data_IF_260080145427
#
_entry.id   IF_260080145427
#
_cell.length_a   1.000
_cell.length_b   1.000
_cell.length_c   1.000
_cell.angle_alpha   90.00
_cell.angle_beta   90.00
_cell.angle_gamma   90.00
#
_symmetry.space_group_name_H-M   'P 1'
#
loop_
_entity.id
_entity.type
_entity.pdbx_description
1 polymer ?
#
# COMPACT_ATOMS: atom_id res chain seq x y z
N UNK A 1 8.13 -32.63 19.07
CA UNK A 1 8.69 -33.13 17.71
C UNK A 1 7.44 -32.98 16.89
N UNK A 2 7.07 -31.97 16.32
CA UNK A 2 5.82 -31.76 15.50
C UNK A 2 6.28 -31.72 14.33
N UNK A 3 6.09 -32.08 13.43
CA UNK A 3 5.74 -32.66 11.83
C UNK A 3 5.10 -31.02 11.23
N UNK A 4 6.22 -30.59 10.56
CA UNK A 4 5.93 -29.75 9.97
C UNK A 4 4.80 -29.81 8.88
N UNK A 5 3.48 -29.58 8.52
CA UNK A 5 2.62 -30.20 7.22
C UNK A 5 3.31 -29.63 5.89
N UNK A 6 3.26 -30.08 5.79
CA UNK A 6 3.78 -29.52 3.88
C UNK A 6 2.38 -28.54 3.76
N UNK A 7 3.19 -27.56 3.20
CA UNK A 7 2.08 -26.46 2.32
C UNK A 7 1.33 -26.77 1.71
N UNK A 8 -0.01 -27.02 1.52
CA UNK A 8 -0.82 -27.13 0.20
C UNK A 8 -0.32 -26.45 -0.82
N UNK A 9 -0.71 -26.52 -1.90
CA UNK A 9 -0.54 -25.86 -3.29
C UNK A 9 -1.36 -24.54 -3.11
N UNK A 10 -2.76 -24.56 -2.46
CA UNK A 10 -3.42 -23.48 -2.61
C UNK A 10 -3.41 -22.63 -0.67
N UNK A 11 -2.21 -23.30 0.06
CA UNK A 11 -1.22 -22.64 0.27
C UNK A 11 -0.64 -21.66 0.32
N UNK A 12 -0.07 -22.00 -1.11
CA UNK A 12 1.06 -21.00 -1.54
C UNK A 12 0.42 -19.37 -1.33
N UNK A 13 -0.83 -19.79 -2.35
CA UNK A 13 -1.42 -18.19 -2.70
C UNK A 13 -1.73 -17.12 -2.10
N UNK A 14 -1.71 -17.64 -0.75
CA UNK A 14 -1.74 -16.47 0.45
C UNK A 14 -0.57 -15.83 1.74
N UNK A 15 0.75 -16.40 1.02
CA UNK A 15 1.91 -16.14 1.30
C UNK A 15 3.12 -14.97 0.76
N UNK A 16 2.97 -13.78 1.55
CA UNK A 16 4.06 -12.84 0.63
C UNK A 16 5.07 -13.58 -0.17
N UNK A 17 5.60 -14.57 -0.10
CA UNK A 17 6.62 -15.35 -0.22
C UNK A 17 6.04 -15.77 -2.22
N UNK A 18 4.71 -16.17 -2.26
CA UNK A 18 4.14 -17.04 -3.05
C UNK A 18 3.61 -15.72 -3.90
N UNK A 19 2.86 -14.56 -4.00
CA UNK A 19 2.64 -13.58 -4.50
C UNK A 19 4.11 -12.29 -5.24
N UNK A 20 4.85 -12.90 -4.45
CA UNK A 20 6.46 -12.17 -5.04
C UNK A 20 7.32 -13.41 -5.99
N UNK A 21 6.70 -14.57 -5.92
CA UNK A 21 7.58 -15.70 -6.65
C UNK A 21 8.04 -15.13 -8.20
N UNK A 22 6.99 -14.51 -9.18
CA UNK A 22 7.23 -13.69 -10.22
C UNK A 22 7.75 -12.57 -10.60
N UNK A 23 8.42 -11.72 -9.19
CA UNK A 23 8.84 -10.75 -9.33
C UNK A 23 10.39 -10.97 -9.80
N UNK A 24 10.88 -10.25 -11.01
CA UNK A 24 12.59 -10.51 -11.74
C UNK A 24 13.12 -10.01 -10.40
N UNK A 25 13.87 -10.88 -10.05
CA UNK A 25 15.17 -10.48 -9.18
C UNK A 25 16.56 -9.64 -10.40
N UNK A 26 16.60 -8.11 -9.45
CA UNK A 26 17.70 -7.23 -10.61
C UNK A 26 19.24 -7.58 -10.50
N UNK A 27 19.23 -8.65 -9.81
CA UNK A 27 20.79 -9.03 -8.96
C UNK A 27 20.79 -10.03 -9.73
N UNK A 28 22.61 -10.19 -10.22
CA UNK A 28 23.36 -10.85 -10.84
C UNK A 28 23.47 -12.11 -10.14
N UNK A 29 23.45 -13.33 -10.35
CA UNK A 29 23.69 -14.76 -9.47
C UNK A 29 24.92 -14.92 -8.59
N UNK A 30 26.10 -14.60 -8.90
CA UNK A 30 27.00 -14.40 -8.25
C UNK A 30 26.80 -13.59 -6.65
N UNK A 31 26.11 -12.70 -7.07
CA UNK A 31 25.54 -11.65 -5.36
C UNK A 31 24.38 -12.08 -5.15
N UNK A 32 23.20 -12.95 -5.40
CA UNK A 32 22.22 -13.55 -4.28
C UNK A 32 22.67 -14.56 -3.28
N UNK A 33 22.83 -13.89 -2.20
CA UNK A 33 23.32 -14.46 -1.21
C UNK A 33 21.86 -14.71 -0.31
N UNK A 34 20.77 -13.96 -0.21
CA UNK A 34 19.66 -14.01 0.03
C UNK A 34 18.65 -14.20 -1.12
N UNK A 35 17.68 -14.97 -0.98
CA UNK A 35 16.43 -14.82 -1.31
C UNK A 35 15.97 -13.87 -1.85
N UNK A 36 15.05 -13.37 -3.01
CA UNK A 36 14.54 -12.01 -2.77
C UNK A 36 13.75 -12.34 -2.15
N UNK A 37 12.32 -13.33 -2.02
CA UNK A 37 11.33 -13.51 -1.35
C UNK A 37 11.33 -13.37 0.34
N UNK A 38 12.77 -13.57 0.69
CA UNK A 38 13.19 -13.36 2.40
C UNK A 38 13.57 -12.03 2.33
N UNK A 39 13.94 -11.17 1.37
CA UNK A 39 13.87 -9.99 1.84
C UNK A 39 13.03 -8.79 1.71
N UNK A 40 11.89 -10.06 0.91
CA UNK A 40 10.95 -8.78 0.17
C UNK A 40 9.86 -8.90 1.85
N UNK A 41 9.88 -10.26 2.21
CA UNK A 41 9.18 -10.91 3.31
C UNK A 41 9.64 -10.02 4.66
N UNK A 42 10.66 -9.95 5.15
CA UNK A 42 11.21 -9.14 5.88
C UNK A 42 11.21 -7.51 5.74
N UNK A 43 11.33 -7.34 4.56
CA UNK A 43 10.97 -5.58 4.48
C UNK A 43 9.14 -5.12 4.81
N UNK A 44 8.68 -6.37 3.98
CA UNK A 44 6.98 -5.55 4.34
C UNK A 44 7.02 -6.26 6.31
N UNK A 45 7.17 -7.06 6.52
CA UNK A 45 6.77 -7.63 8.12
C UNK A 45 7.82 -6.25 8.99
N UNK A 46 9.01 -5.84 9.15
CA UNK A 46 9.20 -4.49 9.29
C UNK A 46 8.70 -3.13 8.94
N UNK A 47 7.99 -2.92 7.98
CA UNK A 47 7.64 -1.92 7.29
C UNK A 47 5.92 -1.94 8.39
N UNK A 48 5.76 -3.26 8.38
CA UNK A 48 4.08 -3.21 9.61
C UNK A 48 4.31 -2.92 10.60
N UNK A 49 5.27 -3.16 10.97
CA UNK A 49 5.99 -3.12 12.74
C UNK A 49 6.42 -1.62 12.34
N UNK A 50 6.19 -0.81 11.41
CA UNK A 50 6.29 0.80 12.09
C UNK A 50 8.45 0.98 11.70
N UNK A 51 8.74 0.06 10.81
CA UNK A 51 10.07 -0.26 10.85
C UNK A 51 10.25 1.10 9.44
N UNK A 52 10.84 1.73 9.47
CA UNK A 52 10.70 3.44 8.26
C UNK A 52 12.31 3.21 7.90
N UNK A 53 13.24 2.63 7.93
CA UNK A 53 14.34 2.15 7.78
C UNK A 53 15.07 1.06 7.25
N UNK A 54 15.97 1.41 6.46
CA UNK A 54 16.85 0.05 6.11
C UNK A 54 17.45 -0.76 7.33
N UNK A 55 18.09 0.22 8.15
CA UNK A 55 18.59 -0.44 9.79
C UNK A 55 17.78 -0.77 10.35
N UNK A 56 16.37 -0.69 10.61
CA UNK A 56 14.83 -0.59 11.28
C UNK A 56 14.74 -2.00 10.58
N UNK A 57 14.69 -2.39 9.11
CA UNK A 57 14.57 -3.71 9.05
C UNK A 57 15.87 -5.10 9.14
N UNK A 58 16.71 -4.78 9.05
CA UNK A 58 17.97 -5.18 9.58
C UNK A 58 17.90 -5.41 11.17
N UNK A 59 17.45 -4.61 11.87
CA UNK A 59 17.34 -4.91 13.56
C UNK A 59 16.21 -5.83 13.41
N UNK A 60 15.07 -5.70 12.56
CA UNK A 60 13.89 -6.28 12.94
C UNK A 60 14.44 -7.83 12.77
N UNK A 61 14.60 -8.21 11.20
CA UNK A 61 15.06 -9.34 11.34
C UNK A 61 16.15 -9.76 12.20
N UNK A 62 16.93 -9.16 12.56
CA UNK A 62 18.01 -10.17 13.63
C UNK A 62 16.75 -10.40 15.06
N UNK A 63 16.09 -9.33 15.20
CA UNK A 63 15.15 -9.11 16.58
C UNK A 63 14.25 -10.92 16.36
N UNK A 64 13.69 -10.91 15.44
CA UNK A 64 12.75 -11.68 14.84
C UNK A 64 13.61 -13.15 14.29
N UNK A 65 14.70 -13.17 13.76
CA UNK A 65 14.83 -14.36 13.33
C UNK A 65 14.66 -15.70 13.69
N UNK A 66 14.04 -16.22 14.45
CA UNK A 66 13.98 -17.62 14.83
C UNK A 66 12.27 -17.80 14.88
N UNK A 67 11.69 -16.49 14.45
CA UNK A 67 10.34 -16.29 14.30
C UNK A 67 10.09 -16.49 12.65
N UNK A 68 10.72 -15.92 12.12
CA UNK A 68 11.56 -15.74 10.44
C UNK A 68 11.52 -17.09 9.72
N UNK A 69 12.24 -17.87 10.74
CA UNK A 69 13.26 -19.01 10.21
C UNK A 69 11.81 -20.43 10.00
N UNK A 70 10.83 -20.13 10.76
CA UNK A 70 9.23 -20.74 10.73
C UNK A 70 8.27 -20.88 9.48
N UNK A 71 8.78 -19.88 8.57
CA UNK A 71 8.62 -19.83 7.20
C UNK A 71 9.37 -19.05 6.02
N UNK A 72 10.38 -18.48 6.34
CA UNK A 72 11.59 -18.47 5.51
C UNK A 72 12.94 -19.31 5.37
N UNK A 73 13.41 -19.42 4.44
CA UNK A 73 14.82 -19.92 4.29
C UNK A 73 16.32 -19.90 4.54
N UNK A 74 16.17 -18.41 4.54
CA UNK A 74 17.29 -17.46 5.52
C UNK A 74 18.64 -18.68 5.03
N UNK A 75 18.95 -18.49 4.28
CA UNK A 75 19.93 -19.48 3.95
C UNK A 75 21.74 -19.21 3.98
N UNK A 76 21.38 -18.01 4.37
CA UNK A 76 22.56 -16.92 5.10
C UNK A 76 22.41 -15.86 6.05
N UNK A 77 21.55 -16.13 6.79
CA UNK A 77 21.12 -15.38 8.02
C UNK A 77 20.07 -13.81 7.74
N UNK A 78 19.94 -13.25 8.11
CA UNK A 78 19.15 -11.94 8.05
C UNK A 78 19.96 -11.08 6.68
N UNK A 79 19.50 -10.33 5.67
CA UNK A 79 19.94 -9.86 4.99
C UNK A 79 20.37 -7.91 5.42
N UNK A 80 21.55 -7.67 5.01
CA UNK A 80 22.21 -6.26 5.80
C UNK A 80 21.11 -5.31 5.58
N UNK A 81 21.24 -4.24 5.87
CA UNK A 81 20.99 -2.72 5.55
C UNK A 81 21.05 -2.61 4.06
N UNK A 82 22.27 -2.58 3.91
CA UNK A 82 22.96 -2.14 2.78
C UNK A 82 22.51 -3.28 1.22
N UNK A 83 22.15 -4.26 1.29
CA UNK A 83 21.22 -5.16 1.01
C UNK A 83 20.13 -4.76 0.66
N UNK A 84 19.09 -4.38 1.63
CA UNK A 84 17.78 -4.22 1.29
C UNK A 84 17.85 -3.02 0.99
N UNK A 85 18.71 -2.11 0.36
CA UNK A 85 18.91 -0.57 -0.26
C UNK A 85 19.15 -0.88 -1.52
N UNK A 86 19.94 -1.76 -2.08
CA UNK A 86 20.79 -2.17 -3.42
C UNK A 86 19.39 -3.03 -4.05
N UNK A 87 19.03 -3.65 -3.16
CA UNK A 87 17.70 -4.57 -3.81
C UNK A 87 16.11 -3.32 -4.07
N UNK A 88 15.78 -2.92 -3.28
CA UNK A 88 14.54 -1.97 -3.38
C UNK A 88 15.16 -1.13 -4.11
N UNK A 89 16.87 -0.41 -4.60
CA UNK A 89 16.81 0.02 -5.90
C UNK A 89 16.89 -0.49 -6.99
N UNK A 90 16.65 -1.34 -7.22
CA UNK A 90 17.02 -1.75 -8.55
C UNK A 90 15.52 -2.55 -9.27
N UNK A 91 14.81 -2.84 -8.26
CA UNK A 91 13.50 -3.77 -8.31
C UNK A 91 12.35 -3.01 -9.37
N UNK A 92 11.71 -3.90 -10.12
CA UNK A 92 10.81 -3.17 -11.05
C UNK A 92 9.49 -2.57 -10.22
N UNK A 93 9.44 -1.45 -9.69
CA UNK A 93 8.21 -0.75 -9.42
C UNK A 93 7.15 -1.15 -9.29
N UNK A 94 6.36 -1.72 -10.95
CA UNK A 94 5.16 -1.96 -11.40
C UNK A 94 5.00 -3.75 -11.14
N UNK A 95 6.05 -4.17 -11.66
CA UNK A 95 6.07 -5.37 -10.97
C UNK A 95 5.89 -5.52 -9.22
N UNK A 96 6.63 -4.96 -8.29
CA UNK A 96 6.73 -5.03 -7.13
C UNK A 96 5.10 -4.52 -6.52
N UNK A 97 4.55 -3.53 -7.27
CA UNK A 97 3.39 -3.11 -7.10
C UNK A 97 2.08 -4.42 -7.63
N UNK A 98 2.08 -5.12 -8.23
CA UNK A 98 1.47 -5.95 -8.97
C UNK A 98 1.76 -7.00 -8.31
N UNK A 99 2.30 -7.95 -7.69
CA UNK A 99 2.80 -8.79 -6.86
C UNK A 99 2.09 -8.21 -5.16
N UNK A 100 2.65 -6.71 -4.67
CA UNK A 100 1.69 -6.57 -3.71
C UNK A 100 0.31 -6.55 -3.95
N UNK A 101 -0.70 -5.69 -4.12
CA UNK A 101 -1.95 -5.37 -4.85
C UNK A 101 -2.48 -7.24 -4.82
N UNK A 102 -1.44 -7.73 -5.72
CA UNK A 102 -1.96 -9.55 -5.70
C UNK A 102 -2.16 -10.09 -3.72
N UNK A 103 -0.59 -9.55 -3.09
CA UNK A 103 -0.79 -10.43 -2.12
C UNK A 103 -1.86 -9.52 -0.98
N UNK A 104 -2.11 -8.15 -0.98
CA UNK A 104 -2.77 -7.37 -0.37
C UNK A 104 -4.52 -8.14 -0.83
N UNK A 105 -4.98 -8.43 -2.01
CA UNK A 105 -6.54 -8.86 -2.03
C UNK A 105 -6.25 -10.15 -1.52
N UNK A 106 -5.43 -10.88 -1.21
CA UNK A 106 -5.53 -12.25 -1.19
C UNK A 106 -5.66 -12.72 0.36
N UNK A 107 -5.40 -11.60 1.18
CA UNK A 107 -5.35 -11.26 2.19
C UNK A 107 -7.24 -10.75 3.10
N UNK A 108 -7.35 -10.29 2.28
CA UNK A 108 -8.92 -9.71 2.08
C UNK A 108 -10.08 -10.05 3.35
N UNK A 109 -9.67 -9.69 4.43
CA UNK A 109 -11.05 -9.89 5.44
C UNK A 109 -12.41 -8.86 4.34
N UNK A 110 -13.54 -9.49 3.68
CA UNK A 110 -13.98 -8.05 3.28
C UNK A 110 -13.91 -6.97 4.00
N UNK A 111 -13.62 -5.70 3.29
CA UNK A 111 -13.13 -4.33 3.93
C UNK A 111 -15.24 -3.95 3.71
N UNK A 112 -15.76 -4.68 3.58
CA UNK A 112 -17.21 -4.30 3.76
C UNK A 112 -17.54 -3.36 4.98
N UNK A 113 -17.81 -1.76 4.90
CA UNK A 113 -17.98 -1.02 5.85
C UNK A 113 -16.78 -0.40 6.25
N UNK A 114 -15.60 -0.66 5.47
CA UNK A 114 -14.69 -0.05 5.86
C UNK A 114 -14.17 1.33 4.90
N UNK A 115 -13.50 2.53 5.05
CA UNK A 115 -13.58 4.12 5.29
C UNK A 115 -11.94 3.79 4.16
N UNK A 116 -12.17 4.47 3.30
CA UNK A 116 -10.98 3.92 2.07
C UNK A 116 -10.86 5.83 1.74
N UNK A 117 -9.96 6.47 2.86
CA UNK A 117 -9.58 7.21 1.98
C UNK A 117 -8.27 7.55 0.39
N UNK A 118 -8.79 8.54 -0.20
CA UNK A 118 -7.84 8.68 -1.33
C UNK A 118 -7.23 10.03 -0.94
N UNK A 119 -5.86 10.12 -1.26
CA UNK A 119 -5.02 11.54 -1.13
C UNK A 119 -3.39 11.49 -1.75
N UNK A 120 -3.48 12.45 -2.48
CA UNK A 120 -2.49 12.79 -3.28
C UNK A 120 -1.36 13.58 -2.36
N UNK A 121 -0.22 12.41 -2.14
CA UNK A 121 0.55 13.10 -1.41
C UNK A 121 2.27 13.18 -2.19
N UNK A 122 3.09 14.64 -2.01
CA UNK A 122 4.56 14.92 -2.88
C UNK A 122 5.03 13.84 -1.78
N UNK A 123 6.53 13.03 -2.48
CA UNK A 123 7.15 12.36 -1.67
C UNK A 123 8.13 13.12 -1.28
N UNK A 124 8.74 13.28 -0.03
CA UNK A 124 9.80 14.71 0.37
C UNK A 124 11.03 13.93 0.58
N UNK A 125 11.75 14.99 0.08
CA UNK A 125 12.96 14.58 -0.79
C UNK A 125 13.27 14.01 -1.65
N UNK A 126 12.56 13.54 -2.78
CA UNK A 126 12.20 12.93 -3.92
C UNK A 126 12.61 13.78 -5.11
N UNK A 127 13.11 15.22 -4.63
CA UNK A 127 13.86 15.86 -5.87
C UNK A 127 15.38 15.54 -5.98
N UNK A 128 15.80 15.62 -7.29
CA UNK A 128 16.86 15.10 -7.57
C UNK A 128 17.06 16.60 -8.54
N UNK A 129 17.51 17.56 -8.18
CA UNK A 129 17.94 18.95 -8.35
C UNK A 129 19.28 18.82 -9.20
N UNK A 130 20.00 17.76 -9.31
CA UNK A 130 21.28 17.30 -9.77
C UNK A 130 20.98 16.80 -11.19
N UNK A 131 20.04 16.02 -11.25
CA UNK A 131 19.74 15.46 -12.85
C UNK A 131 18.28 16.08 -12.84
N UNK A 132 17.78 17.41 -13.04
CA UNK A 132 16.57 18.11 -13.23
C UNK A 132 15.33 16.98 -12.69
N UNK A 133 14.95 16.24 -11.77
CA UNK A 133 13.86 15.64 -11.43
C UNK A 133 13.38 15.94 -11.11
N UNK A 134 11.92 16.32 -11.13
CA UNK A 134 10.50 16.74 -10.23
C UNK A 134 10.53 16.04 -9.03
N UNK A 135 10.36 16.31 -7.95
CA UNK A 135 9.34 15.59 -7.01
C UNK A 135 8.22 14.99 -7.59
N UNK A 136 8.70 13.73 -6.80
CA UNK A 136 7.39 12.57 -7.33
C UNK A 136 6.25 12.80 -6.89
N UNK A 137 5.17 12.64 -6.49
CA UNK A 137 3.83 12.67 -6.41
C UNK A 137 3.02 11.57 -6.50
N UNK A 138 2.08 10.91 -4.94
CA UNK A 138 2.03 9.93 -5.54
C UNK A 138 0.76 9.81 -4.85
N UNK A 139 -0.13 9.04 -5.48
CA UNK A 139 -1.78 9.02 -5.22
C UNK A 139 -1.91 7.93 -4.13
N UNK A 140 -2.62 7.12 -3.30
CA UNK A 140 -2.71 6.70 -2.51
C UNK A 140 -3.97 6.00 -1.70
N UNK A 141 -4.20 4.64 -1.96
CA UNK A 141 -5.70 4.84 -0.90
C UNK A 141 -5.55 3.81 0.36
N UNK A 142 -5.83 4.18 1.50
CA UNK A 142 -5.69 3.60 2.28
C UNK A 142 -7.09 3.10 3.04
N UNK A 143 -7.12 1.35 3.69
CA UNK A 143 -7.86 1.43 4.56
C UNK A 143 -7.80 1.43 5.77
N UNK A 144 -8.83 2.26 6.84
CA UNK A 144 -8.48 2.78 7.91
C UNK A 144 -8.71 2.02 9.27
N UNK A 145 -9.57 0.53 9.29
CA UNK A 145 -9.96 -0.37 9.52
C UNK A 145 -8.49 -1.01 9.61
N UNK A 146 -8.14 -1.66 8.76
CA UNK A 146 -7.33 -2.97 8.67
C UNK A 146 -5.48 -2.29 8.61
N UNK A 147 -5.43 -0.94 8.63
CA UNK A 147 -4.47 0.20 8.84
C UNK A 147 -3.64 0.01 7.31
N UNK A 148 -4.31 -0.52 6.41
CA UNK A 148 -3.61 -1.52 5.24
C UNK A 148 -3.41 -0.08 3.88
N UNK A 149 -2.46 -0.07 3.73
CA UNK A 149 -2.26 0.91 1.74
C UNK A 149 -2.57 0.03 0.63
N UNK A 150 -3.70 0.28 0.39
CA UNK A 150 -4.51 -0.77 -0.83
C UNK A 150 -3.47 -0.69 -1.90
N UNK A 151 -3.39 0.50 -2.62
CA UNK A 151 -2.13 0.67 -3.61
C UNK A 151 -2.12 2.13 -3.69
N UNK A 152 -1.73 2.31 -4.54
CA UNK A 152 -0.25 3.42 -4.92
C UNK A 152 0.18 3.79 -6.49
N UNK A 153 -0.13 4.91 -7.11
CA UNK A 153 -0.02 5.27 -8.60
C UNK A 153 1.02 6.86 -8.30
N UNK A 154 2.15 6.60 -9.26
CA UNK A 154 2.68 8.10 -9.28
C UNK A 154 2.01 8.18 -10.06
N UNK A 155 2.38 9.97 -10.08
CA UNK A 155 1.87 10.79 -11.00
C UNK A 155 2.99 11.95 -11.68
N UNK A 156 2.83 11.83 -12.60
CA UNK A 156 4.11 13.44 -13.09
C UNK A 156 3.68 14.70 -12.73
N UNK A 157 2.83 15.21 -12.24
CA UNK A 157 2.32 16.01 -11.62
C UNK A 157 1.31 15.99 -10.57
N UNK A 158 0.89 17.45 -9.18
CA UNK A 158 -0.01 17.41 -8.77
C UNK A 158 -1.37 17.83 -9.79
N UNK A 159 -1.23 18.00 -10.89
CA UNK A 159 -2.70 18.68 -11.15
C UNK A 159 -3.29 17.03 -11.78
N UNK A 160 -2.60 15.89 -12.12
CA UNK A 160 -2.34 14.82 -12.56
C UNK A 160 -3.33 13.65 -11.75
N UNK A 161 -3.45 14.07 -10.59
CA UNK A 161 -4.81 13.46 -9.31
C UNK A 161 -5.46 12.84 -9.78
N UNK A 162 -6.49 13.81 -10.51
CA UNK A 162 -7.96 13.72 -11.10
C UNK A 162 -7.52 12.14 -12.03
N UNK A 163 -6.22 12.61 -12.54
CA UNK A 163 -6.57 11.07 -13.75
C UNK A 163 -5.81 10.07 -13.43
N UNK A 164 -5.26 10.01 -11.85
CA UNK A 164 -4.55 8.86 -11.54
C UNK A 164 -5.71 8.34 -10.41
N UNK A 165 -6.61 8.98 -9.95
CA UNK A 165 -7.27 8.60 -9.26
C UNK A 165 -8.76 7.51 -9.45
N UNK A 166 -9.23 7.70 -11.00
CA UNK A 166 -9.96 6.13 -11.58
C UNK A 166 -9.14 5.10 -11.88
N UNK A 167 -7.84 5.45 -12.21
CA UNK A 167 -7.06 4.18 -12.66
C UNK A 167 -6.93 3.60 -11.17
N UNK A 168 -6.46 4.48 -10.54
CA UNK A 168 -6.07 3.29 -8.76
C UNK A 168 -7.53 2.99 -8.32
N UNK A 169 -8.67 2.86 -8.35
CA UNK A 169 -9.88 2.67 -8.10
C UNK A 169 -10.13 1.55 -9.07
N UNK A 170 -9.14 1.32 -10.45
CA UNK A 170 -9.11 0.27 -11.18
C UNK A 170 -8.58 -0.90 -10.50
N UNK A 171 -7.64 -1.21 -9.64
CA UNK A 171 -6.92 -1.62 -8.92
C UNK A 171 -7.43 -2.68 -7.82
N UNK A 172 -8.31 -1.64 -7.46
CA UNK A 172 -8.85 -1.90 -5.93
C UNK A 172 -10.19 -2.69 -5.85
N UNK A 173 -10.11 -3.46 -4.91
CA UNK A 173 -11.13 -4.25 -4.49
C UNK A 173 -12.01 -3.01 -3.34
N UNK A 174 -13.06 -2.08 -3.67
CA UNK A 174 -13.78 -1.44 -2.80
C UNK A 174 -15.60 -2.01 -2.56
N UNK A 175 -15.25 -3.04 -3.00
CA UNK A 175 -17.33 -3.66 -2.82
C UNK A 175 -17.47 -3.24 -1.23
N UNK A 176 -18.69 -2.68 -0.85
CA UNK A 176 -19.71 -2.41 0.32
C UNK A 176 -18.50 -1.43 1.36
N UNK A 177 -17.60 -0.59 0.95
CA UNK A 177 -16.51 0.31 1.39
C UNK A 177 -17.25 1.75 1.19
N UNK A 178 -16.52 2.45 2.05
CA UNK A 178 -16.65 4.14 1.76
C UNK A 178 -15.41 4.75 1.47
N UNK A 179 -15.79 4.94 -0.13
CA UNK A 179 -14.44 5.96 -0.66
C UNK A 179 -14.77 7.59 -0.11
N UNK A 180 -13.22 7.86 0.80
CA UNK A 180 -13.18 9.57 1.16
C UNK A 180 -12.05 10.09 -0.10
N UNK A 181 -12.22 11.06 -0.90
CA UNK A 181 -11.81 12.35 -1.89
C UNK A 181 -11.81 13.61 -1.17
N UNK A 182 -10.75 13.90 -1.44
CA UNK A 182 -11.09 15.67 -1.00
C UNK A 182 -11.63 16.40 -2.18
N UNK A 183 -11.80 17.97 -1.83
CA UNK A 183 -12.37 18.32 -2.59
C UNK A 183 -11.94 19.03 -4.16
N UNK A 184 -11.00 18.36 -4.48
CA UNK A 184 -9.68 18.22 -5.87
C UNK A 184 -10.65 17.17 -6.63
N UNK A 185 -10.25 15.96 -5.84
CA UNK A 185 -10.64 14.36 -6.81
C UNK A 185 -12.83 14.77 -6.69
N UNK A 186 -13.03 15.76 -6.38
CA UNK A 186 -14.89 15.71 -6.42
C UNK A 186 -15.08 15.67 -7.50
N UNK A 187 -14.80 14.62 -8.66
CA UNK A 187 -15.44 14.75 -9.82
C UNK A 187 -17.00 13.91 -9.85
N UNK A 188 -17.73 13.76 -11.16
CA UNK A 188 -18.92 12.89 -11.67
C UNK A 188 -18.09 11.81 -12.00
N UNK A 189 -17.18 11.79 -12.80
CA UNK A 189 -16.56 10.70 -13.41
C UNK A 189 -16.30 9.62 -11.75
N UNK A 190 -15.79 10.29 -11.22
CA UNK A 190 -15.09 9.28 -10.15
C UNK A 190 -15.95 8.99 -9.34
N UNK A 191 -17.32 9.49 -9.02
CA UNK A 191 -18.29 9.59 -8.50
C UNK A 191 -18.73 7.51 -9.14
N UNK A 192 -19.10 8.01 -10.15
CA UNK A 192 -19.90 7.12 -11.44
C UNK A 192 -18.84 5.94 -11.06
N UNK A 193 -17.37 5.61 -11.30
CA UNK A 193 -16.68 4.59 -11.07
C UNK A 193 -16.63 4.07 -9.79
N UNK A 194 -17.01 5.05 -8.62
CA UNK A 194 -16.84 4.17 -6.93
C UNK A 194 -18.32 3.52 -7.10
N UNK A 195 -19.64 4.24 -7.84
CA UNK A 195 -20.70 3.15 -7.54
C UNK A 195 -21.02 2.14 -8.77
N UNK A 196 -19.71 2.41 -9.69
CA UNK A 196 -19.85 1.21 -10.40
C UNK A 196 -19.41 -0.32 -9.91
N UNK A 197 -18.23 0.02 -9.10
CA UNK A 197 -17.45 -1.17 -7.91
C UNK A 197 -18.44 -1.00 -6.86
N UNK A 198 -19.42 -0.62 -6.55
CA UNK A 198 -20.19 -1.23 -5.66
C UNK A 198 -20.21 -0.60 -4.04
N UNK A 199 -19.26 0.34 -4.12
CA UNK A 199 -19.14 1.49 -2.94
C UNK A 199 -19.48 3.07 -2.71
N UNK A 200 -19.58 3.14 -1.56
CA UNK A 200 -20.67 4.14 -1.56
C UNK A 200 -19.35 5.55 -1.52
N UNK A 201 -19.42 6.80 -1.44
CA UNK A 201 -18.61 8.10 -1.39
C UNK A 201 -19.30 9.11 -0.67
N UNK A 202 -17.40 9.92 0.35
CA UNK A 202 -18.02 10.85 0.99
C UNK A 202 -16.91 11.72 0.10
N UNK A 203 -17.08 12.94 -0.56
CA UNK A 203 -16.28 14.29 -0.81
C UNK A 203 -16.29 15.20 0.35
N UNK A 204 -15.54 15.28 0.46
CA UNK A 204 -15.01 16.28 1.38
C UNK A 204 -14.73 17.89 0.52
N UNK A 205 -15.52 18.51 0.67
CA UNK A 205 -15.93 19.89 0.33
C UNK A 205 -15.13 20.78 1.10
N UNK A 206 -14.06 21.66 0.51
CA UNK A 206 -12.88 22.70 1.32
C UNK A 206 -14.33 23.86 1.48
N UNK A 207 -14.51 24.08 2.66
CA UNK A 207 -15.41 25.44 2.73
C UNK A 207 -14.56 26.46 3.06
N UNK A 208 -14.32 27.40 2.13
CA UNK A 208 -13.39 28.76 2.26
C UNK A 208 -14.02 28.87 3.38
N UNK A 209 -12.87 29.09 4.83
CA UNK A 209 -12.65 30.12 5.21
C UNK A 209 -13.62 30.78 6.69
N UNK A 210 -14.70 29.63 6.73
CA UNK A 210 -15.45 29.77 7.74
C UNK A 210 -15.47 28.99 9.02
N UNK A 211 -14.39 28.62 9.56
CA UNK A 211 -13.87 27.42 10.47
C UNK A 211 -13.32 28.36 11.37
N UNK A 212 -13.81 29.51 11.98
CA UNK A 212 -13.23 29.88 13.28
C UNK A 212 -13.24 28.75 14.32
N UNK A 213 -12.36 28.81 14.73
CA UNK A 213 -12.00 27.62 16.20
C UNK A 213 -13.38 27.49 16.79
N UNK A 214 -14.01 26.11 16.72
CA UNK A 214 -15.24 25.43 17.18
C UNK A 214 -14.84 23.79 16.74
N UNK A 215 -13.88 23.25 18.11
CA UNK A 215 -13.80 22.32 17.62
C UNK A 215 -14.90 21.20 18.01
N UNK A 216 -15.97 21.50 18.31
CA UNK A 216 -16.98 20.69 18.74
C UNK A 216 -18.15 20.83 17.46
N UNK A 217 -17.69 21.22 16.31
CA UNK A 217 -18.59 21.76 15.17
C UNK A 217 -18.08 20.02 13.94
N UNK A 218 -16.63 19.60 14.14
CA UNK A 218 -15.87 18.58 13.50
C UNK A 218 -16.87 17.28 13.76
N UNK A 219 -17.62 16.78 14.88
CA UNK A 219 -18.45 15.54 15.10
C UNK A 219 -19.73 15.69 14.72
N UNK A 220 -20.31 16.44 14.16
CA UNK A 220 -21.78 16.86 13.92
C UNK A 220 -22.23 17.32 12.50
N UNK A 221 -20.86 17.63 11.53
CA UNK A 221 -21.06 17.36 10.18
C UNK A 221 -21.20 15.90 9.50
N UNK A 222 -20.22 14.95 10.16
CA UNK A 222 -19.79 13.37 9.22
C UNK A 222 -21.47 12.83 9.20
N UNK A 223 -22.74 13.40 10.43
CA UNK A 223 -23.85 12.86 10.57
C UNK A 223 -24.66 13.16 9.70
N UNK A 224 -24.66 13.94 8.91
CA UNK A 224 -25.59 14.92 7.79
C UNK A 224 -25.70 14.61 6.35
N UNK A 225 -24.49 13.85 5.56
CA UNK A 225 -24.13 13.09 4.51
C UNK A 225 -24.11 11.82 4.12
N UNK A 226 -24.96 11.48 4.83
CA UNK A 226 -24.92 10.16 4.31
C UNK A 226 -26.70 9.97 3.28
N UNK A 227 -25.96 10.16 2.15
CA UNK A 227 -27.26 9.47 1.14
C UNK A 227 -27.07 8.11 0.81
N UNK A 228 -27.93 7.42 1.91
CA UNK A 228 -28.02 5.79 1.55
C UNK A 228 -29.31 5.72 -0.10
N UNK A 229 -28.80 5.24 -0.94
CA UNK A 229 -29.45 5.15 -2.14
C UNK A 229 -30.04 3.84 -1.94
N UNK A 230 -31.30 3.48 -0.81
CA UNK A 230 -32.39 2.45 -1.05
C UNK A 230 -33.28 3.24 -1.91
N UNK A 231 -33.16 2.44 -2.86
CA UNK A 231 -34.37 2.25 -4.11
C UNK A 231 -34.21 1.04 -5.28
#
# INVERSE_FOLDING_TARGET
MGMIRPINEEEKDTTIAGHFSDLNDPRIDRTKRHKLADIITIAICSTLCMGESWDAMEEFGQTHEQWLRKFLELPNGIPSHDTFNRVFARIDPDQFRTCFISWVKSIEPKFDGDIIPIDGKTVRRSHDRANGNKAIHMVSAWACHSSLVLGQLKTEEKSNEITAIPKLLDLLEIKGCVVSIDAMGCQKKIAEKIVEKQADWVFSLALPDFMGTNKNLKNNYLSSFFRTHQG
#
